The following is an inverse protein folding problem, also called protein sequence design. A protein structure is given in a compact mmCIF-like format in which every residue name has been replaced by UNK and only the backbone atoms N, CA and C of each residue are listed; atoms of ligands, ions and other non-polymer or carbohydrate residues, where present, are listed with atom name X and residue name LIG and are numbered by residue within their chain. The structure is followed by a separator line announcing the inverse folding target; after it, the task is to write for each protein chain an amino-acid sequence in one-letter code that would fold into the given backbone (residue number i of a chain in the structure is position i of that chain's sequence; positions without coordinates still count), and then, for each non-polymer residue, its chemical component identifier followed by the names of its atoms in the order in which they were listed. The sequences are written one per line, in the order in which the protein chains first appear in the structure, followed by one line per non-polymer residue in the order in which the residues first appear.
data_IF_150747909044
#
_entry.id   IF_150747909044
#
_cell.length_a   1.000
_cell.length_b   1.000
_cell.length_c   1.000
_cell.angle_alpha   90.00
_cell.angle_beta   90.00
_cell.angle_gamma   90.00
#
_symmetry.space_group_name_H-M   'P 1'
#
loop_
_entity.id
_entity.type
_entity.pdbx_description
1 polymer ?
#
# COMPACT_ATOMS: atom_id res chain seq x y z
N UNK A 1 4.60 9.10 7.82
CA UNK A 1 3.26 9.60 8.60
C UNK A 1 2.98 11.07 8.10
N UNK A 2 1.75 11.12 8.00
CA UNK A 2 1.67 12.82 7.68
C UNK A 2 2.32 12.92 6.33
N UNK A 3 1.78 11.97 5.16
CA UNK A 3 2.37 12.40 3.31
C UNK A 3 2.33 14.10 2.86
N UNK A 4 3.08 14.89 2.63
CA UNK A 4 3.12 16.29 2.26
C UNK A 4 3.10 17.47 3.65
N UNK A 5 3.38 17.12 4.89
CA UNK A 5 3.29 17.80 5.93
C UNK A 5 4.91 17.46 6.30
N UNK A 6 5.28 18.28 6.72
CA UNK A 6 6.42 18.48 7.45
C UNK A 6 7.11 18.97 9.37
N UNK A 7 6.34 17.51 9.90
CA UNK A 7 6.65 17.44 11.30
C UNK A 7 7.44 18.15 12.21
N UNK A 8 8.59 18.06 11.40
CA UNK A 8 9.81 18.94 12.58
C UNK A 8 9.07 20.51 12.49
N UNK A 9 8.89 21.34 11.25
CA UNK A 9 8.25 22.40 10.78
C UNK A 9 6.64 22.63 11.96
N UNK A 10 6.08 21.73 11.58
CA UNK A 10 4.64 22.27 12.76
C UNK A 10 5.14 21.75 14.20
N UNK A 11 5.98 20.41 14.76
CA UNK A 11 6.42 20.92 15.87
C UNK A 11 7.06 22.31 16.35
N UNK A 12 8.37 22.25 15.42
CA UNK A 12 8.84 23.64 16.04
C UNK A 12 8.09 25.44 16.26
N UNK A 13 7.00 25.06 15.32
CA UNK A 13 5.90 26.23 15.66
C UNK A 13 5.29 26.31 16.88
N UNK A 14 4.98 25.09 17.22
CA UNK A 14 4.17 24.72 18.49
C UNK A 14 5.54 25.27 19.81
N UNK A 15 6.56 24.69 19.43
CA UNK A 15 7.62 25.54 20.52
C UNK A 15 7.52 26.76 20.54
N UNK A 16 7.66 27.88 19.57
CA UNK A 16 8.11 28.94 19.01
C UNK A 16 6.65 29.76 19.61
N UNK A 17 5.66 29.32 19.50
CA UNK A 17 4.52 29.66 20.49
C UNK A 17 4.19 29.61 21.87
N UNK A 18 5.42 28.73 22.21
CA UNK A 18 5.18 28.05 23.76
C UNK A 18 4.66 27.30 24.37
N UNK A 19 4.25 26.17 23.69
CA UNK A 19 3.22 25.26 23.65
C UNK A 19 3.71 25.09 25.08
N UNK A 20 2.91 24.36 25.90
CA UNK A 20 2.99 23.71 27.05
C UNK A 20 2.89 22.00 27.22
N UNK A 21 2.22 21.67 25.69
CA UNK A 21 1.86 20.67 25.62
C UNK A 21 3.46 19.36 25.17
N UNK A 22 3.46 18.42 26.19
CA UNK A 22 4.41 17.41 26.12
C UNK A 22 4.04 16.74 24.61
N UNK A 23 5.06 15.94 24.36
CA UNK A 23 5.42 15.45 23.49
C UNK A 23 4.25 14.23 23.01
N UNK A 24 3.49 13.76 23.93
CA UNK A 24 2.11 13.21 23.59
C UNK A 24 1.40 13.95 22.78
N UNK A 25 0.58 15.01 23.39
CA UNK A 25 -0.55 16.14 23.23
C UNK A 25 0.15 16.92 22.07
N UNK A 26 1.42 17.12 21.83
CA UNK A 26 1.62 17.73 20.62
C UNK A 26 1.64 16.99 19.23
N UNK A 27 2.12 15.66 19.51
CA UNK A 27 1.43 14.72 18.26
C UNK A 27 0.09 14.16 17.92
N UNK A 28 -0.34 14.52 18.98
CA UNK A 28 -2.18 13.79 18.57
C UNK A 28 -2.90 15.25 18.26
N UNK A 29 -2.15 16.30 17.62
CA UNK A 29 -2.75 17.26 16.82
C UNK A 29 -2.76 16.80 15.36
N UNK A 30 -1.66 15.80 15.05
CA UNK A 30 -2.02 16.04 13.67
C UNK A 30 -2.00 13.74 13.26
N UNK A 31 -2.01 13.42 14.73
CA UNK A 31 -1.74 11.95 14.86
C UNK A 31 -3.04 11.31 15.52
N UNK A 32 -3.22 10.09 15.69
CA UNK A 32 -4.13 8.98 15.99
C UNK A 32 -3.54 9.53 17.48
N UNK A 33 -4.01 9.31 18.51
CA UNK A 33 -3.82 9.81 19.99
C UNK A 33 -3.17 8.66 20.42
N UNK A 34 -3.26 7.09 20.40
CA UNK A 34 -2.55 5.74 20.92
C UNK A 34 -1.24 5.82 19.88
N UNK A 35 -1.58 6.60 18.81
CA UNK A 35 0.08 6.59 17.46
C UNK A 35 0.72 7.42 18.47
N UNK A 36 0.20 8.71 18.93
CA UNK A 36 1.05 10.11 19.34
C UNK A 36 2.08 9.41 20.58
N UNK A 37 0.85 8.54 21.36
CA UNK A 37 1.58 8.07 23.04
C UNK A 37 2.44 7.23 22.79
N UNK A 38 2.57 6.34 21.45
CA UNK A 38 3.87 5.29 21.21
C UNK A 38 4.72 5.57 20.79
N UNK A 39 4.55 6.66 20.05
CA UNK A 39 5.61 7.36 19.55
C UNK A 39 6.34 8.21 20.48
N UNK A 40 5.66 8.91 21.41
CA UNK A 40 6.29 9.46 22.30
C UNK A 40 7.20 9.17 23.65
N UNK A 41 6.43 7.45 23.38
CA UNK A 41 6.75 6.39 24.65
C UNK A 41 8.66 6.08 24.16
N UNK A 42 8.74 6.48 22.53
CA UNK A 42 10.20 6.04 22.43
C UNK A 42 11.57 7.11 22.47
N UNK A 43 11.62 7.63 23.80
CA UNK A 43 12.24 8.52 24.08
C UNK A 43 12.13 9.87 23.88
N UNK A 44 11.03 10.19 23.54
CA UNK A 44 10.07 11.55 24.15
C UNK A 44 10.92 12.31 25.11
N UNK A 45 11.15 13.67 25.51
CA UNK A 45 11.50 14.28 26.59
C UNK A 45 9.78 14.48 27.43
N UNK A 46 9.83 14.41 28.69
CA UNK A 46 8.71 14.53 29.57
C UNK A 46 8.27 15.90 29.78
N UNK A 47 9.21 16.62 29.17
CA UNK A 47 9.37 18.06 29.55
C UNK A 47 8.31 18.79 28.60
N UNK A 48 7.74 19.82 28.65
CA UNK A 48 6.92 20.98 27.48
C UNK A 48 7.90 20.56 26.53
N UNK A 49 6.67 20.82 25.07
CA UNK A 49 8.06 20.91 24.01
C UNK A 49 8.30 21.97 23.79
N UNK A 50 7.70 23.46 24.46
CA UNK A 50 8.55 25.00 25.03
C UNK A 50 9.98 24.86 25.14
N UNK A 51 10.42 23.39 25.83
CA UNK A 51 11.69 23.30 26.71
C UNK A 51 12.61 22.62 25.90
N UNK A 52 11.97 21.87 24.95
CA UNK A 52 13.04 20.97 24.04
C UNK A 52 13.89 21.29 23.48
N UNK A 53 15.21 20.81 23.09
CA UNK A 53 16.17 21.74 21.86
C UNK A 53 15.62 20.85 20.69
N UNK A 54 15.77 21.72 19.58
CA UNK A 54 15.39 22.26 18.61
C UNK A 54 15.78 20.50 17.86
N UNK A 55 17.35 19.88 17.94
CA UNK A 55 17.50 18.69 17.66
C UNK A 55 16.81 17.41 18.16
N UNK A 56 16.06 17.43 19.13
CA UNK A 56 15.17 16.94 19.56
C UNK A 56 13.88 16.55 19.34
N UNK A 57 13.26 17.87 18.75
CA UNK A 57 12.39 18.07 18.01
C UNK A 57 11.94 17.42 16.54
N UNK A 58 13.45 17.47 16.02
CA UNK A 58 13.87 17.01 14.70
C UNK A 58 13.98 15.50 14.46
N UNK A 59 14.60 14.66 15.66
CA UNK A 59 14.71 13.33 15.86
C UNK A 59 13.31 12.67 15.93
N UNK A 60 12.29 13.24 16.73
CA UNK A 60 11.27 12.74 17.26
C UNK A 60 10.22 13.37 15.88
N UNK A 61 9.92 14.06 14.81
CA UNK A 61 9.59 14.02 13.57
C UNK A 61 10.06 13.38 12.76
N UNK A 62 11.44 13.06 12.61
CA UNK A 62 12.30 12.01 11.52
C UNK A 62 11.75 10.66 12.12
N UNK A 63 11.54 10.38 13.36
CA UNK A 63 11.06 9.13 13.91
C UNK A 63 9.60 8.70 13.27
N UNK A 64 8.32 9.58 13.53
CA UNK A 64 7.29 9.54 13.17
C UNK A 64 7.22 9.42 11.82
N UNK A 65 7.67 10.34 11.04
CA UNK A 65 7.50 10.73 9.68
C UNK A 65 8.26 9.40 8.51
N UNK A 66 9.32 8.61 9.06
CA UNK A 66 10.25 7.76 8.89
C UNK A 66 10.44 6.22 9.18
N UNK A 67 9.08 6.00 9.86
CA UNK A 67 8.99 4.76 10.58
C UNK A 67 9.15 3.60 9.79
N UNK A 68 10.27 2.94 9.83
CA UNK A 68 10.61 1.93 9.51
C UNK A 68 9.66 0.64 9.82
N UNK A 69 8.97 -0.31 9.27
CA UNK A 69 8.55 -1.38 10.02
C UNK A 69 8.96 -2.83 9.06
N UNK A 70 8.82 -3.98 9.77
CA UNK A 70 9.76 -4.43 9.31
C UNK A 70 9.01 -6.13 9.23
N UNK A 71 7.94 -5.94 8.11
CA UNK A 71 6.91 -7.10 8.32
C UNK A 71 7.27 -8.74 8.38
N UNK A 72 7.47 -9.54 9.14
CA UNK A 72 7.72 -10.88 8.69
C UNK A 72 7.23 -11.61 8.15
N UNK A 73 6.07 -11.65 7.63
CA UNK A 73 5.77 -12.63 6.11
C UNK A 73 4.35 -11.70 5.84
N UNK A 74 3.52 -12.67 4.88
CA UNK A 74 2.13 -12.09 4.47
C UNK A 74 1.25 -13.30 5.54
N UNK A 75 -0.10 -12.62 5.02
CA UNK A 75 -0.98 -13.69 6.17
C UNK A 75 -1.46 -14.67 5.14
N UNK A 76 -0.85 -14.34 3.66
CA UNK A 76 -1.27 -15.78 2.67
C UNK A 76 -2.52 -15.61 2.00
N UNK A 77 -2.37 -17.09 1.01
CA UNK A 77 -3.76 -16.98 0.37
C UNK A 77 -5.12 -17.27 1.14
N UNK A 78 -4.82 -17.46 2.40
CA UNK A 78 -6.54 -17.62 2.72
C UNK A 78 -6.82 -16.27 2.95
N UNK A 79 -6.17 -15.34 3.18
CA UNK A 79 -6.41 -14.07 3.29
C UNK A 79 -6.41 -13.09 1.79
N UNK A 80 -5.51 -13.57 1.06
CA UNK A 80 -5.13 -13.23 -0.29
C UNK A 80 -6.30 -12.34 -0.90
N UNK A 81 -6.78 -11.11 -1.36
CA UNK A 81 -8.00 -10.31 -2.21
C UNK A 81 -7.54 -11.30 -3.73
N UNK A 82 -6.53 -11.43 -3.99
CA UNK A 82 -5.75 -11.73 -5.35
C UNK A 82 -4.44 -12.71 -5.33
N UNK A 83 -4.53 -13.40 -6.09
CA UNK A 83 -3.04 -13.94 -6.81
C UNK A 83 -2.43 -13.64 -7.45
N UNK A 84 -1.08 -13.56 -7.14
CA UNK A 84 -0.24 -13.15 -7.90
C UNK A 84 0.76 -14.46 -8.98
N UNK A 85 1.26 -14.14 -9.94
CA UNK A 85 1.57 -15.50 -10.77
C UNK A 85 0.33 -16.01 -11.43
N UNK A 86 0.50 -17.08 -12.28
CA UNK A 86 -0.68 -18.26 -13.00
C UNK A 86 -0.33 -18.45 -13.88
N UNK A 87 -1.37 -18.90 -15.32
CA UNK A 87 -0.52 -18.86 -16.93
C UNK A 87 0.44 -17.93 -17.32
N UNK A 88 1.22 -18.05 -17.66
CA UNK A 88 2.47 -17.76 -18.08
C UNK A 88 1.69 -16.70 -19.84
N UNK A 89 1.75 -15.52 -19.94
CA UNK A 89 0.92 -14.86 -20.68
C UNK A 89 1.60 -14.77 -22.25
N UNK A 90 3.28 -15.58 -22.16
CA UNK A 90 3.89 -15.68 -23.33
C UNK A 90 3.61 -16.87 -23.65
N UNK A 91 2.04 -17.71 -23.60
CA UNK A 91 1.34 -18.95 -23.67
C UNK A 91 0.53 -18.38 -24.11
N UNK A 92 0.28 -17.24 -24.27
CA UNK A 92 -0.86 -17.20 -24.85
C UNK A 92 -0.94 -15.44 -25.68
N UNK A 93 -2.00 -16.39 -26.81
CA UNK A 93 -2.50 -15.24 -27.87
C UNK A 93 -3.10 -13.75 -26.76
N UNK A 94 -2.65 -12.67 -26.96
CA UNK A 94 -2.84 -11.43 -26.71
C UNK A 94 -4.20 -11.13 -27.22
N UNK A 95 -4.81 -11.03 -28.16
CA UNK A 95 -6.11 -11.10 -28.66
C UNK A 95 -7.21 -11.72 -28.34
N UNK A 96 -6.96 -12.94 -28.37
CA UNK A 96 -7.63 -14.12 -28.22
C UNK A 96 -7.46 -14.75 -26.96
N UNK A 97 -6.76 -14.67 -25.78
CA UNK A 97 -6.50 -15.33 -24.67
C UNK A 97 -6.55 -16.98 -25.21
N UNK A 98 -6.07 -17.61 -26.28
CA UNK A 98 -6.33 -19.14 -26.88
C UNK A 98 -4.60 -19.10 -26.59
N UNK A 99 -4.32 -20.45 -25.63
CA UNK A 99 -2.66 -21.02 -25.46
C UNK A 99 -2.51 -21.47 -27.10
N UNK A 100 -1.26 -20.63 -27.20
CA UNK A 100 -0.91 -21.12 -28.05
C UNK A 100 -0.19 -22.85 -28.99
N UNK A 101 0.25 -23.26 -27.54
CA UNK A 101 0.61 -24.93 -27.73
C UNK A 101 -0.66 -25.65 -28.30
N UNK A 102 -1.63 -25.34 -27.49
CA UNK A 102 -3.07 -26.23 -27.50
C UNK A 102 -4.31 -25.64 -28.21
N UNK A 103 -4.46 -25.66 -29.72
CA UNK A 103 -5.60 -25.11 -30.07
C UNK A 103 -7.02 -25.44 -30.00
N UNK A 104 -8.03 -24.77 -29.36
CA UNK A 104 -9.27 -24.55 -29.00
C UNK A 104 -9.17 -24.48 -27.09
N UNK A 105 -8.47 -24.28 -26.35
CA UNK A 105 -8.04 -23.99 -25.00
C UNK A 105 -7.44 -22.35 -25.09
N UNK A 106 -8.36 -22.11 -23.76
CA UNK A 106 -8.42 -20.82 -23.69
C UNK A 106 -8.82 -20.65 -22.05
N UNK A 107 -7.58 -19.64 -21.92
CA UNK A 107 -7.25 -19.17 -19.97
C UNK A 107 -7.87 -17.62 -19.45
N UNK A 108 -8.34 -17.45 -19.67
CA UNK A 108 -8.72 -15.63 -18.26
C UNK A 108 -8.87 -15.72 -17.44
N UNK A 109 -9.32 -14.19 -17.00
CA UNK A 109 -9.23 -13.76 -15.39
C UNK A 109 -7.84 -13.89 -14.77
N UNK A 110 -8.38 -14.37 -13.40
CA UNK A 110 -7.14 -14.36 -12.44
C UNK A 110 -6.41 -15.88 -12.66
N UNK A 111 -6.85 -16.70 -13.07
CA UNK A 111 -5.80 -17.66 -13.90
C UNK A 111 -4.68 -17.22 -14.42
N UNK A 112 -4.46 -16.21 -15.21
CA UNK A 112 -3.60 -16.00 -16.18
C UNK A 112 -2.47 -14.84 -15.23
N UNK A 113 -1.12 -14.92 -15.35
CA UNK A 113 -0.59 -14.15 -14.59
C UNK A 113 -0.64 -12.74 -15.04
N UNK A 114 -1.54 -12.08 -15.07
CA UNK A 114 -1.91 -10.77 -14.91
C UNK A 114 -2.70 -10.03 -13.42
N UNK A 115 -2.13 -9.32 -13.25
CA UNK A 115 -2.48 -8.76 -11.76
C UNK A 115 -2.94 -7.71 -11.71
N UNK A 116 -4.10 -6.81 -11.33
CA UNK A 116 -4.07 -5.25 -11.06
C UNK A 116 -3.99 -4.82 -9.87
N UNK A 117 -4.08 -4.14 -9.53
CA UNK A 117 -3.90 -2.73 -8.00
C UNK A 117 -5.31 -2.66 -7.54
N UNK A 118 -5.36 -2.62 -6.13
CA UNK A 118 -6.95 -2.88 -5.76
C UNK A 118 -7.76 -1.41 -6.28
N UNK A 119 -8.90 -1.43 -6.34
CA UNK A 119 -9.96 -0.60 -7.11
C UNK A 119 -10.68 -1.03 -8.91
N UNK A 120 -10.85 -2.24 -8.34
CA UNK A 120 -11.80 -2.45 -10.02
C UNK A 120 -10.66 -3.37 -10.76
N UNK A 121 -9.48 -3.21 -11.07
CA UNK A 121 -8.82 -3.42 -12.16
C UNK A 121 -8.57 -5.05 -12.36
N UNK A 122 -8.58 -5.80 -11.45
CA UNK A 122 -8.82 -7.33 -11.34
C UNK A 122 -10.27 -7.69 -11.89
N UNK A 123 -11.14 -6.86 -11.11
CA UNK A 123 -12.48 -7.38 -12.67
C UNK A 123 -12.48 -6.75 -13.59
N UNK A 124 -12.60 -5.69 -13.87
CA UNK A 124 -11.95 -5.30 -15.47
C UNK A 124 -11.09 -5.94 -16.16
N UNK A 125 -9.97 -6.49 -16.13
CA UNK A 125 -9.56 -7.50 -16.65
C UNK A 125 -10.07 -9.21 -16.60
N UNK A 126 -10.54 -9.67 -15.59
CA UNK A 126 -11.67 -10.73 -15.72
C UNK A 126 -12.84 -10.12 -16.80
N UNK A 127 -13.21 -9.26 -16.95
CA UNK A 127 -14.36 -8.89 -17.95
C UNK A 127 -13.74 -8.58 -19.67
N UNK A 128 -12.85 -8.18 -19.67
CA UNK A 128 -12.07 -8.13 -20.78
C UNK A 128 -11.35 -9.20 -21.41
N UNK A 129 -10.94 -10.13 -20.52
CA UNK A 129 -9.91 -11.35 -20.92
C UNK A 129 -11.03 -12.19 -21.63
N UNK A 130 -12.66 -12.67 -20.33
CA UNK A 130 -13.44 -13.61 -20.48
C UNK A 130 -14.37 -12.99 -21.77
N UNK A 131 -14.54 -11.22 -22.20
CA UNK A 131 -14.96 -11.56 -23.66
C UNK A 131 -14.27 -11.73 -24.84
N UNK A 132 -12.57 -11.52 -24.67
CA UNK A 132 -12.05 -11.46 -26.17
C UNK A 132 -11.62 -13.07 -26.03
N UNK A 133 -11.86 -14.06 -25.19
CA UNK A 133 -11.77 -15.42 -24.78
C UNK A 133 -13.33 -15.96 -26.04
N UNK A 134 -14.43 -15.16 -25.18
CA UNK A 134 -15.48 -15.68 -25.82
C UNK A 134 -16.12 -15.91 -27.47
N UNK A 135 -15.21 -14.77 -27.43
CA UNK A 135 -15.59 -14.17 -28.88
C UNK A 135 -14.94 -15.06 -30.23
N UNK A 136 -13.20 -14.87 -29.71
CA UNK A 136 -12.62 -16.25 -30.61
C UNK A 136 -12.95 -17.45 -30.08
N UNK A 137 -13.60 -17.99 -29.14
CA UNK A 137 -14.21 -19.27 -28.92
C UNK A 137 -15.45 -19.45 -30.02
N UNK A 138 -16.11 -18.72 -29.73
CA UNK A 138 -17.42 -18.69 -30.56
C UNK A 138 -16.69 -19.01 -32.66
N UNK A 139 -16.14 -17.85 -32.94
CA UNK A 139 -15.31 -18.42 -33.95
C UNK A 139 -14.57 -19.80 -34.09
N UNK A 140 -13.59 -20.39 -32.95
CA UNK A 140 -13.04 -21.25 -33.64
C UNK A 140 -13.86 -22.64 -33.93
N UNK A 141 -13.23 -23.52 -35.34
CA UNK A 141 -12.95 -24.49 -35.20
C UNK A 141 -12.11 -25.13 -35.37
N UNK A 142 -12.24 -26.66 -34.94
CA UNK A 142 -11.60 -27.93 -34.73
C UNK A 142 -11.13 -28.18 -36.28
N UNK A 143 -9.64 -28.28 -36.87
CA UNK A 143 -9.11 -28.59 -37.99
C UNK A 143 -9.34 -29.97 -38.01
#
# INVERSE_FOLDING_TARGET
MLPGQDLAALLMGLKKAGSKAKAPAALARWLPQRLAAALAAQKASERPMAEWADKDIQVLAQRAQNMQLYPTGTEGFAKAEVTRGGVDTRALSSRTMQVEAVPGLFMVGEAVDVTGWLGGYNFHWAWASGHAAGEAAAQFRAV
#
